data_IF_094283504836
#
_entry.id   IF_094283504836
#
_cell.length_a   1.000
_cell.length_b   1.000
_cell.length_c   1.000
_cell.angle_alpha   90.00
_cell.angle_beta   90.00
_cell.angle_gamma   90.00
#
_symmetry.space_group_name_H-M   'P 1'
#
loop_
_entity.id
_entity.type
_entity.pdbx_description
1 polymer ?
#
# COMPACT_ATOMS: atom_id res chain seq x y z
N UNK A 1 25.21 24.26 6.92
CA UNK A 1 26.00 23.34 6.26
C UNK A 1 25.14 21.79 7.02
N UNK A 2 24.98 21.12 5.59
CA UNK A 2 24.74 19.96 5.87
C UNK A 2 25.56 19.07 6.96
N UNK A 3 25.72 18.21 8.04
CA UNK A 3 26.17 17.11 8.53
C UNK A 3 26.72 16.18 8.21
N UNK A 4 28.19 16.07 7.77
CA UNK A 4 29.18 14.80 7.57
C UNK A 4 28.51 13.62 8.31
N UNK A 5 28.55 12.88 7.58
CA UNK A 5 27.98 10.92 8.31
C UNK A 5 29.19 11.14 9.43
N UNK A 6 30.32 11.48 9.25
CA UNK A 6 31.56 11.84 10.36
C UNK A 6 30.84 12.54 11.66
N UNK A 7 30.18 13.62 11.67
CA UNK A 7 29.73 14.46 12.45
C UNK A 7 28.54 13.57 13.07
N UNK A 8 27.66 13.12 12.86
CA UNK A 8 26.97 12.37 12.91
C UNK A 8 27.20 11.12 13.68
N UNK A 9 28.14 10.26 13.49
CA UNK A 9 28.74 9.39 14.54
C UNK A 9 29.40 9.92 15.92
N UNK A 10 29.80 11.03 15.38
CA UNK A 10 30.23 11.62 16.69
C UNK A 10 29.05 12.46 17.81
N UNK A 11 27.86 12.37 17.04
CA UNK A 11 26.86 13.29 17.75
C UNK A 11 26.01 12.63 18.51
N UNK A 12 25.98 10.92 17.88
CA UNK A 12 24.96 9.95 18.46
C UNK A 12 25.21 9.51 19.86
N UNK A 13 26.36 9.49 20.45
CA UNK A 13 26.63 9.24 21.66
C UNK A 13 25.94 9.99 22.93
N UNK A 14 26.52 11.29 22.18
CA UNK A 14 25.47 12.42 23.33
C UNK A 14 24.42 12.13 22.79
N UNK A 15 23.64 12.27 22.25
CA UNK A 15 22.13 12.09 21.76
C UNK A 15 21.44 11.16 22.66
N UNK A 16 22.33 9.85 22.93
CA UNK A 16 21.69 8.78 23.61
C UNK A 16 21.95 9.01 25.11
N UNK A 17 22.98 9.62 25.44
CA UNK A 17 22.91 10.44 27.29
C UNK A 17 21.99 10.97 27.10
N UNK A 18 21.98 11.96 26.62
CA UNK A 18 20.67 13.23 26.99
C UNK A 18 19.21 12.42 27.10
N UNK A 19 18.97 11.39 26.02
CA UNK A 19 17.97 10.73 25.90
C UNK A 19 17.95 9.62 26.92
N UNK A 20 18.87 9.54 27.85
CA UNK A 20 18.63 8.48 28.16
C UNK A 20 18.78 6.78 28.08
N UNK A 21 19.23 6.46 26.90
CA UNK A 21 19.28 5.67 25.85
C UNK A 21 20.35 4.70 25.81
N UNK A 22 20.06 3.40 25.67
CA UNK A 22 21.48 2.81 25.40
C UNK A 22 21.39 3.12 23.34
N UNK A 23 22.64 3.32 23.13
CA UNK A 23 23.23 3.23 21.88
C UNK A 23 22.04 1.82 20.57
N UNK A 24 21.72 1.93 19.87
CA UNK A 24 20.93 1.06 18.93
C UNK A 24 22.13 0.68 18.04
N UNK A 25 22.36 -0.32 18.24
CA UNK A 25 24.15 -1.06 17.60
C UNK A 25 23.94 -0.79 16.14
N UNK A 26 23.00 -1.60 15.67
CA UNK A 26 22.10 -1.36 13.55
C UNK A 26 22.83 -0.17 13.46
N UNK A 27 22.37 0.85 14.37
CA UNK A 27 22.68 2.20 13.78
C UNK A 27 23.72 2.66 14.06
N UNK A 28 24.72 2.35 14.65
CA UNK A 28 25.75 2.91 14.90
C UNK A 28 26.73 1.45 14.32
N UNK A 29 26.64 0.72 13.30
CA UNK A 29 27.10 0.22 12.65
C UNK A 29 26.61 0.45 11.42
N UNK A 30 25.89 1.31 10.94
CA UNK A 30 25.05 2.19 9.69
C UNK A 30 26.34 3.15 9.79
N UNK A 31 26.26 4.01 10.83
CA UNK A 31 27.49 4.90 10.77
C UNK A 31 28.78 4.57 10.22
N UNK A 32 28.94 3.64 11.65
CA UNK A 32 30.64 3.18 11.11
C UNK A 32 31.77 2.88 9.51
N UNK A 33 30.20 1.87 9.14
CA UNK A 33 30.29 1.35 8.00
C UNK A 33 30.69 2.45 7.02
N UNK A 34 29.11 3.44 6.85
CA UNK A 34 29.66 4.96 6.02
C UNK A 34 30.81 5.68 6.43
N UNK A 35 31.05 5.88 7.73
CA UNK A 35 32.39 6.91 7.76
C UNK A 35 33.85 5.98 7.43
N UNK A 36 33.77 4.58 7.46
CA UNK A 36 34.87 3.63 6.97
C UNK A 36 34.64 3.64 5.62
N UNK A 37 33.67 3.90 4.70
CA UNK A 37 33.73 3.75 3.32
C UNK A 37 33.74 5.32 2.76
N UNK A 38 33.63 6.26 3.34
CA UNK A 38 33.84 8.02 2.98
C UNK A 38 32.71 8.07 2.73
N UNK A 39 31.62 7.56 2.85
CA UNK A 39 30.02 8.11 1.99
C UNK A 39 29.29 8.42 2.94
N UNK A 40 28.77 8.91 2.55
CA UNK A 40 27.49 9.80 2.30
C UNK A 40 26.18 8.98 3.54
N UNK A 41 25.66 9.05 4.68
CA UNK A 41 24.51 7.96 4.71
C UNK A 41 23.57 8.70 4.35
N UNK A 42 22.55 8.06 3.41
CA UNK A 42 21.40 8.54 2.64
C UNK A 42 20.30 7.92 3.18
N UNK A 43 20.19 6.76 3.95
CA UNK A 43 19.49 5.52 4.05
C UNK A 43 19.84 5.01 5.47
N UNK A 44 18.38 4.85 6.34
CA UNK A 44 18.94 4.47 7.78
C UNK A 44 17.65 3.09 7.87
N UNK A 45 18.15 1.94 7.75
CA UNK A 45 17.32 0.97 8.20
C UNK A 45 17.26 0.29 9.43
N UNK A 46 16.17 0.17 10.19
CA UNK A 46 16.04 -0.12 11.49
C UNK A 46 14.88 -1.14 11.78
N UNK A 47 14.42 -1.79 11.04
CA UNK A 47 13.11 -2.85 10.90
C UNK A 47 13.08 -3.66 11.79
N UNK A 48 12.38 -3.59 13.48
CA UNK A 48 12.34 -4.15 14.51
C UNK A 48 12.01 -5.65 14.46
N UNK A 49 11.80 -5.90 13.36
CA UNK A 49 11.76 -7.36 12.76
C UNK A 49 13.05 -8.23 12.39
N UNK A 50 14.11 -6.93 11.87
CA UNK A 50 15.13 -7.50 11.88
C UNK A 50 15.70 -8.47 12.76
N UNK A 51 17.05 -9.41 12.42
CA UNK A 51 17.48 -10.50 13.36
C UNK A 51 17.77 -9.30 14.54
N UNK A 52 18.56 -8.05 14.18
CA UNK A 52 19.55 -7.63 14.67
C UNK A 52 19.12 -6.82 16.02
N UNK A 53 17.23 -6.45 15.36
CA UNK A 53 16.60 -5.68 16.16
C UNK A 53 15.62 -6.69 17.29
N UNK A 54 15.04 -7.39 16.90
CA UNK A 54 13.77 -8.20 17.15
C UNK A 54 13.85 -8.65 18.67
N UNK A 55 15.33 -8.13 19.61
CA UNK A 55 15.18 -8.35 20.59
C UNK A 55 15.68 -7.40 21.36
N UNK A 56 15.43 -5.97 20.96
CA UNK A 56 16.27 -4.88 21.18
C UNK A 56 15.76 -3.85 20.48
N UNK A 57 14.27 -3.88 20.40
CA UNK A 57 13.40 -2.84 19.24
C UNK A 57 13.84 -1.25 19.60
N UNK A 58 13.70 -0.82 18.59
CA UNK A 58 13.96 0.82 19.29
C UNK A 58 12.40 1.32 20.09
N UNK A 59 12.72 2.11 20.85
CA UNK A 59 11.78 2.78 22.17
C UNK A 59 11.81 4.46 21.76
N UNK A 60 10.67 4.74 22.31
CA UNK A 60 10.61 6.04 22.48
C UNK A 60 12.13 7.15 21.85
N UNK A 61 12.51 7.05 23.43
CA UNK A 61 13.81 7.48 23.72
C UNK A 61 14.72 7.00 22.87
N UNK A 62 15.35 5.78 22.09
CA UNK A 62 15.72 5.68 20.94
C UNK A 62 15.51 6.48 19.59
N UNK A 63 14.39 6.44 19.29
CA UNK A 63 13.97 7.52 18.38
C UNK A 63 14.54 8.79 18.79
N UNK A 64 14.01 9.19 19.79
CA UNK A 64 14.38 10.82 20.13
C UNK A 64 16.27 10.92 19.53
N UNK A 65 16.83 9.95 20.62
CA UNK A 65 18.54 9.72 20.04
C UNK A 65 18.52 9.57 18.62
N UNK A 66 17.92 9.13 17.95
CA UNK A 66 18.02 8.82 16.62
C UNK A 66 17.93 10.35 15.84
N UNK A 67 16.84 10.84 16.01
CA UNK A 67 15.97 12.24 14.93
C UNK A 67 16.71 13.06 15.56
N UNK A 68 17.39 12.93 17.30
CA UNK A 68 18.24 14.33 17.49
C UNK A 68 19.42 14.05 16.39
N UNK A 69 20.11 13.05 16.75
CA UNK A 69 21.27 13.12 15.73
C UNK A 69 21.09 13.17 13.97
N UNK A 70 20.45 12.77 13.56
CA UNK A 70 19.92 12.99 11.80
C UNK A 70 19.20 14.73 12.05
N UNK A 71 18.97 15.17 12.89
CA UNK A 71 18.65 17.05 12.72
C UNK A 71 19.65 17.67 12.04
N UNK A 72 19.13 18.18 11.23
CA UNK A 72 19.85 19.33 10.23
C UNK A 72 20.90 18.60 9.38
N UNK A 73 20.68 16.97 8.86
CA UNK A 73 21.58 16.17 8.12
C UNK A 73 20.88 16.87 6.74
N UNK A 74 22.14 17.08 6.07
CA UNK A 74 20.88 17.59 4.57
C UNK A 74 21.18 16.24 3.62
N UNK A 75 21.60 15.06 3.82
CA UNK A 75 22.05 13.74 3.29
C UNK A 75 20.56 12.35 3.62
N UNK A 76 20.73 12.37 4.76
CA UNK A 76 19.75 11.55 4.87
C UNK A 76 17.88 11.57 4.33
N UNK A 77 18.06 10.40 3.02
CA UNK A 77 16.55 10.65 2.61
C UNK A 77 15.63 9.56 2.89
N UNK A 78 16.23 8.53 3.33
CA UNK A 78 14.95 7.77 4.01
C UNK A 78 15.25 6.83 5.57
N UNK A 79 14.31 7.43 6.00
CA UNK A 79 14.31 6.77 7.66
C UNK A 79 13.15 5.09 7.89
N UNK A 80 13.90 4.09 7.71
CA UNK A 80 12.78 2.99 8.08
C UNK A 80 13.31 2.64 9.84
N UNK A 81 11.73 3.04 10.77
CA UNK A 81 11.89 2.67 11.74
C UNK A 81 10.71 1.91 12.07
N UNK A 82 10.19 1.00 11.24
CA UNK A 82 9.04 0.39 11.09
C UNK A 82 8.98 -1.03 12.00
N UNK A 83 8.36 -1.78 12.78
CA UNK A 83 8.07 -2.41 13.57
C UNK A 83 8.68 -2.06 15.20
N UNK A 84 8.65 -1.26 15.68
CA UNK A 84 9.35 -1.31 16.90
C UNK A 84 8.50 -0.59 18.01
N UNK A 85 8.83 0.00 18.87
CA UNK A 85 7.99 0.60 20.23
C UNK A 85 7.90 2.33 20.43
N UNK A 86 8.11 2.39 18.97
CA UNK A 86 7.98 3.98 19.00
C UNK A 86 6.87 4.21 19.19
N UNK A 87 6.33 5.49 20.69
CA UNK A 87 5.16 6.24 21.27
C UNK A 87 5.51 7.53 20.84
N UNK A 88 4.19 8.48 21.47
CA UNK A 88 4.07 9.64 20.93
C UNK A 88 5.19 10.53 21.70
N UNK A 89 6.14 10.20 22.47
CA UNK A 89 7.04 11.00 22.93
C UNK A 89 8.35 11.08 21.47
N UNK A 90 8.42 9.48 21.47
CA UNK A 90 9.57 9.59 19.80
C UNK A 90 8.96 9.76 18.92
N UNK A 91 7.23 9.39 18.40
CA UNK A 91 6.98 10.62 17.30
C UNK A 91 7.31 11.96 17.26
N UNK A 92 7.08 12.58 18.54
CA UNK A 92 7.51 14.21 18.31
C UNK A 92 8.56 14.26 18.04
N UNK A 93 9.40 13.36 19.07
CA UNK A 93 11.11 14.07 18.54
C UNK A 93 11.46 13.81 17.15
N UNK A 94 10.75 12.93 15.87
CA UNK A 94 10.58 12.60 15.04
C UNK A 94 10.31 13.75 13.89
N UNK A 95 8.81 14.22 14.19
CA UNK A 95 8.21 15.50 13.74
C UNK A 95 9.62 16.79 14.06
N UNK A 96 10.19 16.88 15.31
CA UNK A 96 11.31 17.99 14.71
C UNK A 96 12.07 17.77 14.38
N UNK A 97 12.75 16.41 14.33
CA UNK A 97 13.69 16.07 13.16
C UNK A 97 13.37 17.01 11.77
N UNK A 98 12.38 15.73 11.30
CA UNK A 98 11.32 16.26 10.21
C UNK A 98 11.39 18.16 9.29
N UNK A 99 10.87 18.28 10.70
CA UNK A 99 10.84 20.15 10.22
C UNK A 99 12.31 20.86 9.89
N UNK A 100 13.49 20.22 10.05
CA UNK A 100 14.71 20.87 10.05
C UNK A 100 15.52 19.75 9.20
N UNK A 101 14.75 18.45 8.80
CA UNK A 101 15.25 17.31 7.94
C UNK A 101 15.23 17.81 6.34
N UNK A 102 16.06 19.18 5.79
CA UNK A 102 14.85 19.14 4.01
C UNK A 102 15.17 17.76 2.95
N UNK A 103 16.11 17.00 3.40
CA UNK A 103 16.56 15.77 2.46
C UNK A 103 15.53 14.89 2.57
N UNK A 104 14.65 14.36 3.80
CA UNK A 104 14.13 13.33 3.70
C UNK A 104 12.82 13.27 3.19
N UNK A 105 12.87 11.97 2.44
CA UNK A 105 11.57 11.84 1.39
C UNK A 105 10.96 11.08 2.15
N UNK A 106 11.46 9.96 2.52
CA UNK A 106 10.79 8.35 2.93
C UNK A 106 10.71 8.44 4.16
N UNK A 107 9.75 8.51 4.97
CA UNK A 107 9.74 7.81 6.90
C UNK A 107 8.84 6.55 6.69
N UNK A 108 9.16 5.78 7.14
CA UNK A 108 8.59 4.56 8.04
C UNK A 108 8.11 4.09 9.21
N UNK A 109 7.19 4.53 9.71
CA UNK A 109 7.23 4.18 10.93
C UNK A 109 5.66 3.22 11.38
N UNK A 110 5.68 1.92 10.50
CA UNK A 110 4.77 1.07 10.50
C UNK A 110 4.79 -0.28 11.30
N UNK A 111 3.56 -0.32 12.48
CA UNK A 111 3.36 -1.10 13.65
C UNK A 111 4.79 -0.70 14.88
N UNK A 112 4.32 0.45 15.19
CA UNK A 112 4.73 1.10 16.43
C UNK A 112 3.71 1.25 17.72
N UNK A 113 3.85 2.03 18.46
CA UNK A 113 3.02 2.45 19.71
C UNK A 113 2.34 3.84 19.35
N UNK A 114 2.57 4.49 18.43
CA UNK A 114 2.18 5.94 18.17
C UNK A 114 0.65 6.29 18.37
N UNK A 115 0.13 7.03 19.25
CA UNK A 115 -1.08 7.41 19.12
C UNK A 115 -1.64 8.49 18.67
N UNK A 116 -2.48 9.31 18.92
CA UNK A 116 -3.21 10.14 18.09
C UNK A 116 -2.26 11.36 18.55
N UNK A 117 -1.86 11.76 20.18
CA UNK A 117 -0.63 12.71 20.26
C UNK A 117 0.16 12.89 19.26
N UNK A 118 1.21 11.38 19.10
CA UNK A 118 2.34 11.15 18.11
C UNK A 118 1.96 11.80 16.53
N UNK A 119 0.62 11.15 16.15
CA UNK A 119 0.12 11.14 14.92
C UNK A 119 0.06 12.90 14.83
N UNK A 120 -0.95 13.76 15.56
CA UNK A 120 -0.57 14.66 15.55
C UNK A 120 0.83 15.98 15.62
N UNK A 121 0.85 15.23 15.78
CA UNK A 121 2.94 16.33 16.46
C UNK A 121 3.38 16.14 14.57
N UNK A 122 3.21 15.02 14.29
CA UNK A 122 3.87 14.27 13.04
C UNK A 122 3.40 15.47 11.87
N UNK A 123 1.78 15.31 11.77
CA UNK A 123 0.98 16.20 11.23
C UNK A 123 1.17 17.86 11.24
N UNK A 124 1.65 18.31 12.25
CA UNK A 124 2.05 19.82 12.35
C UNK A 124 3.42 20.08 11.69
N UNK A 125 4.16 18.96 11.34
CA UNK A 125 5.40 18.92 10.87
C UNK A 125 5.38 18.74 9.36
N UNK A 126 4.13 18.29 8.96
CA UNK A 126 3.85 18.12 7.52
C UNK A 126 3.14 19.28 7.13
N UNK A 127 2.45 20.05 7.73
CA UNK A 127 1.52 21.28 7.99
C UNK A 127 2.40 22.60 7.41
N UNK A 128 3.65 22.40 7.88
CA UNK A 128 4.77 23.45 8.01
C UNK A 128 5.31 23.90 6.63
N UNK A 129 4.75 24.05 5.33
CA UNK A 129 5.05 23.47 4.15
C UNK A 129 4.46 24.73 3.49
N UNK A 130 5.27 26.16 4.21
CA UNK A 130 5.02 27.30 3.40
C UNK A 130 3.60 28.36 3.83
N UNK A 131 4.05 28.66 5.09
CA UNK A 131 3.57 30.55 5.11
C UNK A 131 3.46 31.01 6.38
N UNK A 132 4.81 31.66 6.03
CA UNK A 132 4.75 32.71 7.22
C UNK A 132 5.51 33.96 6.77
N UNK A 133 4.74 34.92 5.92
CA UNK A 133 4.51 36.16 5.49
C UNK A 133 5.36 37.03 6.21
N UNK A 134 5.64 36.55 7.40
CA UNK A 134 5.83 37.33 8.47
C UNK A 134 7.30 37.69 9.42
N UNK A 135 7.98 36.60 9.15
CA UNK A 135 9.22 36.48 9.43
C UNK A 135 10.46 36.34 8.38
N UNK A 136 11.05 37.72 8.28
CA UNK A 136 12.29 37.75 7.32
C UNK A 136 13.23 36.77 8.13
N UNK A 137 13.55 36.71 8.97
CA UNK A 137 14.48 35.72 9.71
C UNK A 137 14.92 34.30 9.62
N UNK A 138 13.77 33.61 9.21
CA UNK A 138 13.71 31.73 9.38
C UNK A 138 13.81 31.07 8.24
N UNK A 139 14.50 31.12 7.58
CA UNK A 139 14.82 29.76 6.60
C UNK A 139 13.53 28.94 6.47
N UNK A 140 12.50 29.22 6.38
CA UNK A 140 11.47 28.28 6.25
C UNK A 140 11.87 26.90 5.59
N UNK A 141 12.44 26.13 6.53
CA UNK A 141 12.69 24.50 5.78
C UNK A 141 11.02 24.03 6.08
N UNK A 142 10.96 23.98 4.48
CA UNK A 142 9.77 23.36 4.40
C UNK A 142 9.96 21.49 4.17
N UNK A 143 8.77 20.87 5.08
CA UNK A 143 9.07 19.51 5.09
C UNK A 143 9.03 18.52 3.61
N UNK A 144 9.86 17.93 3.10
CA UNK A 144 9.63 17.32 1.67
C UNK A 144 9.60 16.06 1.81
N UNK A 145 9.16 15.38 2.79
CA UNK A 145 8.19 14.44 2.92
C UNK A 145 7.50 13.84 1.38
N UNK A 146 7.58 12.90 0.83
CA UNK A 146 6.89 12.27 -0.01
C UNK A 146 6.33 10.93 0.27
N UNK A 147 6.66 10.09 1.18
CA UNK A 147 6.23 8.73 1.40
C UNK A 147 5.82 8.89 3.32
N UNK A 148 4.98 8.77 3.79
CA UNK A 148 4.74 8.24 5.05
C UNK A 148 4.14 7.24 4.94
N UNK A 149 4.64 6.16 5.76
CA UNK A 149 3.55 5.04 6.33
C UNK A 149 3.74 4.75 7.89
N UNK A 150 2.30 4.75 8.52
CA UNK A 150 2.32 4.78 10.03
C UNK A 150 0.74 3.59 10.17
N UNK A 151 0.68 2.57 9.10
CA UNK A 151 -0.01 1.68 9.42
C UNK A 151 0.63 1.06 10.44
N UNK A 152 -0.53 0.08 11.27
CA UNK A 152 -0.88 -0.53 12.08
C UNK A 152 -0.43 0.14 13.60
N UNK A 153 -0.20 1.38 13.71
CA UNK A 153 -0.25 2.35 14.65
C UNK A 153 -1.74 2.69 15.45
N UNK A 154 -1.68 2.36 16.35
CA UNK A 154 -3.11 3.05 17.33
C UNK A 154 -3.90 4.48 17.21
N UNK A 155 -3.51 5.34 15.77
CA UNK A 155 -3.38 6.44 15.70
C UNK A 155 -5.37 6.90 15.78
N UNK A 156 -6.30 6.12 16.02
CA UNK A 156 -7.26 6.66 15.95
C UNK A 156 -7.92 7.34 15.45
N UNK A 157 -9.89 8.10 15.47
CA UNK A 157 -10.03 8.88 14.37
C UNK A 157 -9.26 10.14 14.87
N UNK A 158 -9.16 11.04 16.13
CA UNK A 158 -8.20 12.00 16.19
C UNK A 158 -6.90 12.58 15.52
N UNK A 159 -6.34 10.89 15.59
CA UNK A 159 -4.73 11.27 14.91
C UNK A 159 -5.11 11.11 12.85
N UNK A 160 -6.34 10.34 12.37
CA UNK A 160 -6.17 10.47 10.88
C UNK A 160 -7.14 11.83 10.66
N UNK A 161 -7.92 12.34 11.68
CA UNK A 161 -8.25 14.01 11.74
C UNK A 161 -7.02 15.26 11.29
N UNK A 162 -6.01 14.59 12.31
CA UNK A 162 -5.28 15.61 12.18
C UNK A 162 -3.99 15.76 11.12
N UNK A 163 -3.63 14.45 10.40
CA UNK A 163 -3.38 14.16 9.08
C UNK A 163 -3.79 15.04 8.26
N UNK A 164 -5.70 14.59 7.92
CA UNK A 164 -6.48 15.22 7.22
C UNK A 164 -6.05 16.44 7.54
N UNK A 165 -6.28 17.41 8.37
CA UNK A 165 -5.69 18.69 8.26
C UNK A 165 -4.57 19.11 7.90
N UNK A 166 -3.53 18.31 7.92
CA UNK A 166 -2.31 18.68 7.19
C UNK A 166 -2.15 18.61 5.93
N UNK A 167 -2.94 17.28 5.29
CA UNK A 167 -3.23 17.18 4.04
C UNK A 167 -3.36 18.41 3.15
N UNK A 168 -4.55 19.46 4.04
CA UNK A 168 -4.97 20.40 2.82
C UNK A 168 -4.11 21.47 2.78
N UNK A 169 -2.39 21.72 3.71
CA UNK A 169 -1.50 22.44 3.14
C UNK A 169 -0.67 21.91 2.66
N UNK A 170 -0.08 20.67 2.97
CA UNK A 170 1.01 19.87 2.42
C UNK A 170 0.90 19.47 0.81
N UNK A 171 1.97 19.77 0.19
CA UNK A 171 1.95 20.16 -1.21
C UNK A 171 3.26 18.62 -1.43
N UNK A 172 3.35 18.41 -0.88
CA UNK A 172 4.94 17.25 -1.09
C UNK A 172 4.74 15.54 -0.61
N UNK A 173 3.82 15.53 0.03
CA UNK A 173 3.36 13.53 0.13
C UNK A 173 2.56 13.42 -0.99
N UNK A 174 3.03 12.41 -1.80
CA UNK A 174 2.54 11.62 -2.23
C UNK A 174 1.83 10.33 -2.71
N UNK A 175 2.45 9.25 -0.75
CA UNK A 175 2.20 8.36 -0.65
C UNK A 175 2.03 8.36 0.78
N UNK A 176 0.94 8.34 1.43
CA UNK A 176 0.33 7.98 2.91
C UNK A 176 -0.41 6.82 3.23
N UNK A 177 0.36 5.88 4.10
CA UNK A 177 -0.58 4.37 4.52
C UNK A 177 -0.82 4.84 5.89
N UNK A 178 -2.22 4.56 6.52
CA UNK A 178 -2.88 4.88 7.51
C UNK A 178 -3.62 3.61 7.84
N UNK A 179 -3.29 2.28 7.42
CA UNK A 179 -4.29 1.10 7.63
C UNK A 179 -3.70 0.72 8.77
N UNK A 180 -4.99 -0.23 9.43
CA UNK A 180 -5.20 -0.76 10.34
C UNK A 180 -4.60 0.53 11.72
N UNK A 181 -4.75 1.36 11.60
CA UNK A 181 -4.96 2.18 12.39
C UNK A 181 -5.89 2.67 13.74
N UNK A 182 -6.70 1.69 14.08
CA UNK A 182 -7.68 1.66 14.98
C UNK A 182 -8.65 3.14 15.01
N UNK A 183 -8.67 3.39 13.53
CA UNK A 183 -9.53 4.35 13.08
C UNK A 183 -11.06 3.99 12.45
N UNK A 184 -12.05 4.74 12.72
CA UNK A 184 -13.51 4.64 12.68
C UNK A 184 -13.67 5.70 11.21
N UNK A 185 -15.51 5.44 11.31
CA UNK A 185 -15.76 6.66 10.18
C UNK A 185 -15.06 7.90 10.21
N UNK A 186 -15.63 8.45 11.21
CA UNK A 186 -14.66 9.52 11.30
C UNK A 186 -13.15 10.27 10.78
N UNK A 187 -12.30 9.48 10.96
CA UNK A 187 -10.94 9.62 10.62
C UNK A 187 -10.92 9.14 9.34
N UNK A 188 -11.33 8.25 8.62
CA UNK A 188 -11.33 8.23 6.97
C UNK A 188 -12.14 8.80 5.99
N UNK A 189 -13.16 9.80 6.79
CA UNK A 189 -13.60 10.90 5.85
C UNK A 189 -13.33 11.64 6.33
N UNK A 190 -12.73 11.86 7.25
CA UNK A 190 -11.47 13.24 7.13
C UNK A 190 -10.50 13.63 6.20
N UNK A 191 -9.89 12.19 5.90
CA UNK A 191 -8.81 11.97 5.14
C UNK A 191 -9.20 12.00 3.59
N UNK A 192 -10.69 11.39 3.39
CA UNK A 192 -11.13 11.45 1.86
C UNK A 192 -11.48 12.57 1.58
N UNK A 193 -12.16 13.33 2.74
CA UNK A 193 -12.61 15.19 2.24
C UNK A 193 -11.37 15.91 2.59
N UNK A 194 -10.30 15.79 2.86
CA UNK A 194 -9.21 16.73 2.60
C UNK A 194 -8.38 16.85 1.26
N UNK A 195 -8.30 15.41 0.94
CA UNK A 195 -7.96 15.05 -0.65
C UNK A 195 -9.33 15.43 -1.64
N UNK A 196 -10.06 15.41 -1.29
CA UNK A 196 -11.27 16.00 -2.12
C UNK A 196 -11.31 17.23 -2.67
N UNK A 197 -11.18 18.08 -1.54
CA UNK A 197 -11.41 19.65 -1.09
C UNK A 197 -10.12 19.96 -1.74
N UNK A 198 -8.82 20.23 -0.97
CA UNK A 198 -7.45 20.78 -0.60
C UNK A 198 -6.39 20.03 -1.26
N UNK A 199 -6.18 18.69 -1.38
CA UNK A 199 -5.21 18.39 -2.29
C UNK A 199 -5.19 17.53 -3.25
N UNK A 200 -4.45 17.66 -3.89
CA UNK A 200 -4.23 17.35 -5.40
C UNK A 200 -2.62 16.86 -5.61
N UNK A 201 -1.50 16.65 -4.32
CA UNK A 201 -0.62 15.95 -4.63
C UNK A 201 -0.52 14.77 -4.37
N UNK A 202 -1.32 13.89 -3.23
CA UNK A 202 -0.99 12.55 -3.41
C UNK A 202 -1.56 11.98 -4.19
N UNK A 203 -1.06 10.60 -4.16
CA UNK A 203 -1.11 9.49 -5.53
C UNK A 203 -1.20 8.44 -4.69
N UNK A 204 -0.88 8.17 -3.66
CA UNK A 204 -1.66 6.54 -3.32
C UNK A 204 -1.84 7.34 -1.74
N UNK A 205 -3.19 6.01 -1.21
CA UNK A 205 -3.61 6.06 -0.50
C UNK A 205 -4.05 4.77 0.28
N UNK A 206 -3.02 4.17 1.51
CA UNK A 206 -3.53 3.04 1.85
C UNK A 206 -4.10 3.55 3.39
N UNK A 207 -6.11 3.05 3.30
CA UNK A 207 -6.74 3.02 4.53
C UNK A 207 -6.95 1.58 4.78
N UNK A 208 -6.66 0.76 5.03
CA UNK A 208 -7.03 -0.57 5.43
C UNK A 208 -7.28 -0.99 6.43
N UNK A 209 -8.44 -1.37 6.98
CA UNK A 209 -8.99 -2.52 8.20
C UNK A 209 -9.75 -1.23 9.12
N UNK A 210 -10.76 -0.11 8.49
CA UNK A 210 -11.10 0.84 9.72
C UNK A 210 -11.48 0.03 10.18
N UNK A 211 -12.58 0.25 11.69
CA UNK A 211 -13.18 -0.14 12.32
C UNK A 211 -14.63 0.33 12.28
N UNK A 212 -14.87 -0.20 11.90
CA UNK A 212 -16.28 0.29 10.97
C UNK A 212 -17.36 -0.58 12.05
N UNK A 213 -18.37 -0.32 12.75
CA UNK A 213 -19.26 -0.55 13.43
C UNK A 213 -20.79 -1.23 12.45
N UNK A 214 -21.08 0.02 11.57
CA UNK A 214 -22.27 -0.14 10.98
C UNK A 214 -21.86 -0.41 9.33
N UNK A 215 -23.04 -1.28 8.85
CA UNK A 215 -23.23 -1.31 7.55
C UNK A 215 -23.97 -0.41 6.20
N UNK A 216 -23.55 1.14 6.95
CA UNK A 216 -23.52 2.01 6.35
C UNK A 216 -22.50 2.14 5.51
N UNK A 217 -22.93 2.37 3.69
CA UNK A 217 -21.52 2.56 2.74
C UNK A 217 -21.20 4.31 2.93
N UNK A 218 -21.86 5.50 3.86
CA UNK A 218 -21.49 6.05 3.72
C UNK A 218 -19.59 6.93 3.13
N UNK A 219 -19.24 6.37 4.13
CA UNK A 219 -17.29 6.01 4.05
C UNK A 219 -17.18 5.41 2.59
N UNK A 220 -17.81 4.61 2.08
CA UNK A 220 -17.11 4.29 0.59
C UNK A 220 -17.83 5.70 -0.56
N UNK A 221 -18.95 5.90 -0.06
CA UNK A 221 -19.36 7.42 -0.80
C UNK A 221 -18.39 8.40 -1.20
N UNK A 222 -17.66 8.67 0.22
CA UNK A 222 -16.81 9.47 0.87
C UNK A 222 -15.56 9.15 0.04
N UNK A 223 -15.21 7.99 -0.65
CA UNK A 223 -13.91 7.62 -0.82
C UNK A 223 -14.12 7.79 -2.52
N UNK A 224 -15.46 7.17 -3.23
CA UNK A 224 -15.57 7.22 -4.58
C UNK A 224 -15.84 8.84 -4.94
N UNK A 225 -16.08 9.88 -3.89
CA UNK A 225 -16.09 11.18 -4.37
C UNK A 225 -14.62 11.71 -4.07
N UNK A 226 -13.79 11.48 -3.20
CA UNK A 226 -12.19 10.94 -3.59
C UNK A 226 -11.67 10.79 -4.73
N UNK A 227 -12.09 9.78 -5.32
CA UNK A 227 -11.30 9.32 -6.54
C UNK A 227 -11.82 10.01 -7.87
N UNK A 228 -12.82 10.72 -8.02
CA UNK A 228 -13.42 11.19 -8.92
C UNK A 228 -13.04 12.76 -9.14
N UNK A 229 -12.71 13.47 -7.93
CA UNK A 229 -11.68 14.76 -8.03
C UNK A 229 -10.52 14.98 -7.93
N UNK A 230 -10.33 13.73 -7.25
CA UNK A 230 -8.41 13.62 -6.92
C UNK A 230 -7.18 12.87 -8.08
N UNK A 231 -5.90 13.55 -7.63
CA UNK A 231 -5.07 12.51 -8.56
C UNK A 231 -4.40 11.26 -8.17
N UNK A 232 -5.44 10.66 -7.25
CA UNK A 232 -4.76 9.50 -6.56
C UNK A 232 -5.17 8.50 -7.75
N UNK A 233 -3.52 7.61 -8.25
CA UNK A 233 -3.40 6.15 -8.59
C UNK A 233 -3.84 4.60 -7.87
N UNK A 234 -3.47 4.89 -6.81
CA UNK A 234 -3.04 3.77 -5.73
C UNK A 234 -4.56 3.88 -4.31
N UNK A 235 -4.97 3.01 -4.64
CA UNK A 235 -6.00 3.04 -3.58
C UNK A 235 -6.41 1.86 -2.82
N UNK A 236 -6.19 1.32 -1.25
CA UNK A 236 -6.16 0.68 -0.93
C UNK A 236 -7.42 0.59 0.55
N UNK A 237 -8.45 -0.07 0.06
CA UNK A 237 -9.72 -0.35 1.11
C UNK A 237 -9.87 -1.74 1.33
N UNK A 238 -8.62 -2.35 1.57
CA UNK A 238 -9.01 -3.92 2.60
C UNK A 238 -9.94 -3.78 3.96
N UNK A 239 -10.59 -4.83 3.55
CA UNK A 239 -11.62 -4.81 4.73
C UNK A 239 -12.37 -3.52 5.44
N UNK A 240 -12.53 -2.69 4.05
CA UNK A 240 -13.72 -1.79 4.64
C UNK A 240 -15.12 -2.41 5.09
N UNK A 241 -15.20 -3.71 4.33
CA UNK A 241 -16.94 -4.12 4.84
C UNK A 241 -17.41 -3.80 3.27
N UNK A 242 -16.85 -3.43 2.37
CA UNK A 242 -17.74 -3.16 1.10
C UNK A 242 -18.46 -4.31 0.79
N UNK A 243 -19.93 -4.09 0.51
CA UNK A 243 -20.36 -5.48 -0.10
C UNK A 243 -21.28 -4.76 -1.60
N UNK A 244 -22.00 -5.25 -2.22
CA UNK A 244 -22.77 -4.83 -3.57
C UNK A 244 -23.23 -3.51 -3.63
N UNK A 245 -23.57 -3.00 -2.45
CA UNK A 245 -24.15 -1.69 -2.73
C UNK A 245 -23.23 -0.86 -2.63
N UNK A 246 -21.71 -1.12 -1.65
CA UNK A 246 -21.11 -0.05 -0.98
C UNK A 246 -20.12 -0.36 -2.85
N UNK A 247 -20.00 -1.44 -3.41
CA UNK A 247 -19.11 -1.51 -4.85
C UNK A 247 -19.84 -0.99 -6.02
N UNK A 248 -21.01 -0.89 -5.92
CA UNK A 248 -21.51 -0.27 -6.86
C UNK A 248 -21.87 0.94 -6.62
N UNK A 249 -21.73 1.83 -5.15
CA UNK A 249 -21.56 2.93 -4.89
C UNK A 249 -20.03 3.48 -5.99
N UNK A 250 -18.87 2.68 -5.34
CA UNK A 250 -17.52 3.05 -6.06
C UNK A 250 -17.00 2.30 -7.59
N UNK A 251 -17.99 1.46 -8.25
CA UNK A 251 -17.77 2.06 -9.50
C UNK A 251 -18.65 3.00 -10.05
N UNK A 252 -19.86 3.43 -9.89
CA UNK A 252 -20.79 4.56 -10.92
C UNK A 252 -20.02 6.29 -9.96
N UNK A 253 -19.52 6.01 -8.91
CA UNK A 253 -19.13 7.85 -8.63
C UNK A 253 -17.58 7.91 -8.85
N UNK A 254 -16.87 6.54 -8.49
CA UNK A 254 -15.55 7.13 -8.39
C UNK A 254 -14.70 6.56 -9.22
N UNK A 255 -14.54 5.01 -9.56
CA UNK A 255 -13.42 4.82 -10.53
C UNK A 255 -14.05 4.97 -12.42
N UNK A 256 -15.36 4.99 -12.48
CA UNK A 256 -15.60 5.46 -13.80
C UNK A 256 -15.52 6.84 -14.26
N UNK A 257 -15.48 7.64 -13.06
CA UNK A 257 -15.01 9.18 -13.25
C UNK A 257 -13.58 9.67 -12.92
N UNK A 258 -12.64 8.53 -12.50
CA UNK A 258 -11.29 8.61 -12.39
C UNK A 258 -10.66 8.75 -13.25
N UNK A 259 -9.72 9.93 -13.92
CA UNK A 259 -9.14 9.80 -14.89
C UNK A 259 -7.63 8.82 -14.69
N UNK A 260 -7.34 9.06 -13.59
CA UNK A 260 -5.69 8.84 -12.94
C UNK A 260 -5.51 7.35 -12.30
N UNK A 261 -6.71 6.41 -11.91
CA UNK A 261 -6.66 5.37 -10.93
C UNK A 261 -6.07 4.49 -11.63
N UNK A 262 -5.10 3.55 -11.20
CA UNK A 262 -3.80 2.56 -11.58
C UNK A 262 -4.39 1.14 -10.83
N UNK A 263 -3.99 1.42 -9.62
CA UNK A 263 -4.03 0.02 -8.67
C UNK A 263 -5.67 0.70 -7.68
N UNK A 264 -6.53 -0.37 -7.44
CA UNK A 264 -7.59 -0.61 -6.62
C UNK A 264 -7.75 -1.97 -5.51
N UNK A 265 -7.32 -2.03 -4.00
CA UNK A 265 -7.14 -3.17 -3.29
C UNK A 265 -8.29 -2.86 -2.65
N UNK A 266 -9.39 -4.19 -3.16
CA UNK A 266 -10.51 -4.37 -2.30
C UNK A 266 -10.76 -5.86 -1.79
N UNK A 267 -9.61 -6.13 -0.97
CA UNK A 267 -9.40 -7.39 -0.71
C UNK A 267 -9.81 -7.34 0.42
N UNK A 268 -10.75 -8.71 1.22
CA UNK A 268 -11.22 -9.50 1.97
C UNK A 268 -12.05 -8.31 2.29
N UNK A 269 -13.11 -8.03 1.18
CA UNK A 269 -14.53 -7.23 1.79
C UNK A 269 -15.61 -8.25 1.64
N UNK A 270 -16.78 -7.60 1.55
CA UNK A 270 -17.87 -8.35 1.44
C UNK A 270 -18.91 -8.74 -0.12
N UNK A 271 -17.88 -8.76 -0.99
CA UNK A 271 -18.54 -8.62 -2.71
C UNK A 271 -18.57 -9.75 -3.05
N UNK A 272 -20.22 -10.01 -3.24
CA UNK A 272 -20.40 -11.19 -3.39
C UNK A 272 -21.13 -11.19 -4.67
N UNK A 273 -21.22 -12.30 -5.88
CA UNK A 273 -22.24 -12.51 -6.82
C UNK A 273 -22.69 -11.28 -7.86
N UNK A 274 -23.36 -10.71 -6.88
CA UNK A 274 -24.46 -9.29 -7.09
C UNK A 274 -23.43 -8.24 -7.29
N UNK A 275 -22.57 -8.18 -6.21
CA UNK A 275 -21.84 -6.93 -6.46
C UNK A 275 -20.34 -7.46 -7.74
N UNK A 276 -20.02 -8.54 -7.53
CA UNK A 276 -19.26 -9.00 -9.18
C UNK A 276 -19.76 -8.18 -10.31
N UNK A 277 -21.03 -7.82 -10.94
CA UNK A 277 -21.28 -6.90 -11.69
C UNK A 277 -20.69 -5.65 -11.95
N UNK A 278 -20.47 -5.11 -10.87
CA UNK A 278 -20.01 -3.49 -10.40
C UNK A 278 -18.82 -3.54 -10.49
N UNK A 279 -17.99 -5.29 -9.83
CA UNK A 279 -16.73 -4.86 -10.71
C UNK A 279 -16.39 -5.39 -11.72
N UNK A 280 -17.26 -5.75 -12.47
CA UNK A 280 -16.69 -5.96 -14.20
C UNK A 280 -17.44 -4.62 -14.68
N UNK A 281 -18.36 -3.79 -13.85
CA UNK A 281 -18.32 -1.99 -14.80
C UNK A 281 -16.79 -1.62 -14.57
N UNK A 282 -16.01 -1.73 -13.17
CA UNK A 282 -15.34 -1.46 -12.88
C UNK A 282 -13.78 -1.45 -14.05
N UNK A 283 -14.41 -2.73 -14.34
CA UNK A 283 -13.19 -3.23 -15.24
C UNK A 283 -13.08 -2.42 -16.66
N UNK A 284 -14.60 -2.97 -16.84
CA UNK A 284 -14.75 -2.21 -18.53
C UNK A 284 -14.77 -0.43 -18.85
N UNK A 285 -15.05 0.18 -17.71
CA UNK A 285 -14.53 1.37 -17.54
C UNK A 285 -13.44 2.22 -16.99
N UNK A 286 -12.68 1.49 -16.29
CA UNK A 286 -11.50 1.74 -15.86
C UNK A 286 -10.93 2.00 -16.29
N UNK A 287 -10.59 2.91 -17.39
CA UNK A 287 -9.39 3.44 -18.53
C UNK A 287 -7.72 3.10 -18.39
N UNK A 288 -7.66 3.11 -17.00
CA UNK A 288 -6.46 3.69 -16.43
C UNK A 288 -6.12 2.55 -15.54
N UNK A 289 -6.94 1.61 -15.11
CA UNK A 289 -6.79 0.50 -14.36
C UNK A 289 -5.92 -0.62 -14.64
N UNK A 290 -4.55 -0.67 -14.03
CA UNK A 290 -3.75 -1.49 -14.31
C UNK A 290 -3.74 -2.96 -13.03
N UNK A 291 -4.03 -2.66 -12.08
CA UNK A 291 -4.04 -3.41 -10.62
C UNK A 291 -5.09 -3.50 -10.01
N UNK A 292 -5.76 -4.71 -10.24
CA UNK A 292 -7.23 -4.96 -9.22
C UNK A 292 -6.80 -6.05 -8.32
N UNK A 293 -7.22 -5.89 -7.09
CA UNK A 293 -7.59 -7.17 -6.02
C UNK A 293 -8.52 -6.96 -5.39
N UNK A 294 -8.74 -8.44 -5.82
CA UNK A 294 -10.28 -8.98 -5.03
C UNK A 294 -10.48 -10.09 -4.00
N UNK A 295 -8.96 -10.54 -3.43
CA UNK A 295 -8.32 -11.66 -2.70
C UNK A 295 -9.25 -11.47 -1.83
N UNK A 296 -10.13 -12.87 -1.28
CA UNK A 296 -11.22 -12.95 -0.06
C UNK A 296 -12.23 -12.43 0.29
N UNK A 297 -12.89 -12.27 -1.45
CA UNK A 297 -13.95 -11.99 -1.32
C UNK A 297 -15.15 -13.08 -1.65
N UNK A 298 -15.89 -12.71 -1.76
CA UNK A 298 -17.29 -13.84 -2.00
C UNK A 298 -17.76 -13.98 -3.88
N UNK A 299 -16.83 -14.00 -4.60
CA UNK A 299 -17.69 -14.22 -5.98
C UNK A 299 -18.17 -14.69 -6.63
N UNK A 300 -18.13 -16.17 -5.68
CA UNK A 300 -18.62 -17.25 -6.49
C UNK A 300 -18.13 -17.06 -7.62
N UNK A 301 -19.23 -18.65 -8.62
CA UNK A 301 -19.16 -19.04 -10.24
C UNK A 301 -19.55 -17.94 -10.97
N UNK A 302 -21.00 -17.30 -10.43
CA UNK A 302 -21.75 -16.68 -11.05
C UNK A 302 -20.80 -14.98 -11.01
N UNK A 303 -20.02 -14.76 -10.37
CA UNK A 303 -18.99 -13.58 -10.09
C UNK A 303 -18.21 -13.56 -10.78
N UNK A 304 -17.32 -14.94 -10.58
CA UNK A 304 -16.14 -15.02 -11.79
C UNK A 304 -16.74 -14.81 -13.56
N UNK A 305 -17.98 -15.61 -13.15
CA UNK A 305 -18.64 -14.81 -15.17
C UNK A 305 -18.46 -13.89 -15.01
N UNK A 306 -19.09 -13.03 -14.59
CA UNK A 306 -19.68 -11.35 -14.80
C UNK A 306 -18.02 -11.06 -14.95
N UNK A 307 -16.97 -11.50 -14.37
CA UNK A 307 -15.84 -10.48 -14.47
C UNK A 307 -15.32 -11.16 -15.96
N UNK A 308 -14.96 -12.67 -16.11
CA UNK A 308 -15.05 -13.19 -17.45
C UNK A 308 -15.37 -12.40 -18.52
N UNK A 309 -16.76 -12.01 -18.49
CA UNK A 309 -17.41 -11.11 -19.74
C UNK A 309 -16.92 -9.92 -19.82
N UNK A 310 -16.21 -8.88 -19.19
CA UNK A 310 -15.55 -7.56 -19.23
C UNK A 310 -13.99 -7.82 -19.51
N UNK A 311 -13.24 -8.82 -19.34
CA UNK A 311 -12.04 -8.75 -19.26
C UNK A 311 -12.06 -8.66 -20.80
N UNK A 312 -12.17 -9.01 -21.87
CA UNK A 312 -12.14 -8.74 -23.44
C UNK A 312 -11.89 -7.00 -23.73
N UNK A 313 -12.70 -6.40 -23.06
CA UNK A 313 -13.45 -4.83 -23.31
C UNK A 313 -12.33 -4.24 -21.69
N UNK A 314 -11.89 -5.03 -21.13
CA UNK A 314 -10.48 -4.48 -20.24
C UNK A 314 -9.34 -3.29 -20.73
N UNK A 315 -8.99 -2.30 -20.58
CA UNK A 315 -8.03 -1.34 -21.70
C UNK A 315 -6.78 -1.49 -20.72
N UNK A 316 -6.47 -1.89 -20.18
CA UNK A 316 -5.50 -2.07 -19.47
C UNK A 316 -5.09 -2.81 -18.48
N UNK A 317 -5.65 -3.87 -17.62
CA UNK A 317 -5.47 -4.44 -16.70
C UNK A 317 -4.27 -5.43 -17.12
N UNK A 318 -3.46 -4.99 -16.19
CA UNK A 318 -1.71 -6.46 -16.13
C UNK A 318 -2.14 -7.18 -14.88
N UNK A 319 -2.71 -6.98 -13.68
CA UNK A 319 -2.99 -7.89 -13.21
C UNK A 319 -4.47 -8.06 -12.41
N UNK A 320 -4.86 -9.26 -11.99
CA UNK A 320 -6.01 -9.64 -11.47
C UNK A 320 -5.62 -10.20 -10.57
N UNK A 321 -5.92 -10.16 -9.14
CA UNK A 321 -6.02 -11.23 -8.02
C UNK A 321 -7.29 -11.51 -7.60
N UNK A 322 -7.54 -12.80 -7.79
CA UNK A 322 -9.22 -13.53 -7.11
C UNK A 322 -8.75 -14.41 -6.15
N UNK A 323 -7.42 -14.23 -5.47
CA UNK A 323 -7.66 -15.67 -4.40
C UNK A 323 -8.47 -15.49 -3.62
N UNK A 324 -8.69 -17.18 -2.93
CA UNK A 324 -9.80 -17.65 -2.16
C UNK A 324 -11.48 -16.81 -2.14
N UNK A 325 -11.79 -16.51 -3.45
CA UNK A 325 -13.07 -15.69 -3.72
C UNK A 325 -14.42 -17.29 -3.80
N UNK A 326 -14.47 -17.92 -3.06
CA UNK A 326 -15.19 -19.32 -3.37
C UNK A 326 -15.45 -19.77 -4.99
N UNK A 327 -14.73 -19.21 -5.28
CA UNK A 327 -14.82 -19.79 -7.01
C UNK A 327 -14.74 -21.16 -7.27
N UNK A 328 -15.59 -21.85 -8.38
CA UNK A 328 -15.86 -23.49 -8.39
C UNK A 328 -15.27 -23.60 -10.05
N UNK A 329 -15.26 -24.89 -10.20
CA UNK A 329 -14.81 -25.16 -11.30
C UNK A 329 -15.39 -24.49 -12.62
N UNK A 330 -16.94 -24.25 -12.26
CA UNK A 330 -17.23 -23.19 -13.56
C UNK A 330 -17.03 -22.07 -13.81
N UNK A 331 -16.90 -21.26 -12.67
CA UNK A 331 -16.46 -19.99 -12.66
C UNK A 331 -14.76 -19.85 -13.00
N UNK A 332 -13.86 -21.03 -12.90
CA UNK A 332 -12.61 -21.19 -13.01
C UNK A 332 -12.99 -21.30 -15.11
N UNK A 333 -13.33 -21.96 -15.44
CA UNK A 333 -13.20 -22.34 -16.53
C UNK A 333 -13.85 -21.12 -17.44
N UNK A 334 -14.73 -19.84 -16.98
CA UNK A 334 -15.45 -19.08 -17.57
C UNK A 334 -14.35 -18.03 -17.51
N UNK A 335 -13.11 -17.70 -16.29
CA UNK A 335 -12.37 -16.70 -16.58
C UNK A 335 -11.01 -17.56 -17.42
N UNK A 336 -10.54 -18.55 -17.64
CA UNK A 336 -9.77 -18.91 -18.60
C UNK A 336 -10.55 -18.55 -19.93
N UNK A 337 -11.67 -18.93 -20.35
CA UNK A 337 -12.21 -18.36 -21.36
C UNK A 337 -12.68 -16.98 -21.93
N UNK A 338 -12.87 -16.15 -20.94
CA UNK A 338 -12.55 -14.71 -21.04
C UNK A 338 -11.26 -14.13 -21.10
N UNK A 339 -10.40 -14.78 -20.69
CA UNK A 339 -8.45 -14.42 -20.81
C UNK A 339 -8.39 -14.39 -22.17
N UNK A 340 -8.75 -15.74 -22.89
CA UNK A 340 -8.71 -16.51 -23.91
C UNK A 340 -9.30 -15.39 -25.06
N UNK A 341 -10.50 -15.30 -25.01
CA UNK A 341 -10.77 -14.05 -25.46
C UNK A 341 -10.55 -12.78 -26.23
N UNK A 342 -9.71 -12.56 -24.94
CA UNK A 342 -9.04 -11.11 -24.83
C UNK A 342 -8.10 -11.40 -25.95
N UNK A 343 -7.27 -9.91 -26.32
CA UNK A 343 -6.72 -10.12 -27.50
C UNK A 343 -5.28 -10.37 -26.72
N UNK A 344 -4.32 -11.17 -27.30
CA UNK A 344 -3.09 -11.07 -26.62
C UNK A 344 -2.30 -10.08 -26.08
N UNK A 345 -2.18 -9.23 -26.48
CA UNK A 345 -1.73 -7.87 -26.12
C UNK A 345 -2.14 -7.10 -25.00
N UNK A 346 -3.83 -7.34 -24.72
CA UNK A 346 -4.67 -6.97 -23.80
C UNK A 346 -4.11 -7.68 -22.55
N UNK A 347 -4.12 -9.21 -22.76
CA UNK A 347 -4.39 -9.98 -21.52
C UNK A 347 -3.45 -10.06 -20.23
N UNK A 348 -4.63 -9.94 -19.31
CA UNK A 348 -3.63 -9.61 -17.92
C UNK A 348 -2.49 -10.44 -18.00
N UNK A 349 -1.45 -9.87 -17.70
CA UNK A 349 0.07 -10.57 -17.07
C UNK A 349 0.33 -11.31 -16.53
N UNK A 350 -0.56 -11.26 -15.19
CA UNK A 350 -1.00 -11.69 -14.02
C UNK A 350 -2.03 -12.21 -13.52
N UNK A 351 -2.41 -13.45 -13.01
CA UNK A 351 -3.70 -13.69 -12.79
C UNK A 351 -3.39 -14.92 -11.62
N UNK A 352 -3.88 -14.26 -10.19
CA UNK A 352 -4.01 -15.19 -8.85
C UNK A 352 -5.13 -15.73 -8.68
N UNK A 353 -5.42 -16.76 -8.59
CA UNK A 353 -6.58 -17.96 -8.28
C UNK A 353 -6.52 -18.76 -7.34
N UNK A 354 -5.31 -18.69 -6.97
CA UNK A 354 -5.02 -19.93 -5.59
C UNK A 354 -5.81 -19.90 -4.63
N UNK A 355 -6.54 -20.48 -3.97
CA UNK A 355 -7.07 -21.27 -2.97
C UNK A 355 -8.87 -21.30 -3.43
N UNK A 356 -9.22 -20.96 -4.63
CA UNK A 356 -10.31 -21.43 -5.43
C UNK A 356 -10.17 -23.15 -5.53
N UNK A 357 -11.74 -23.35 -6.24
CA UNK A 357 -11.36 -24.88 -6.20
C UNK A 357 -11.51 -25.20 -8.21
N UNK A 358 -10.57 -25.82 -8.28
CA UNK A 358 -9.76 -26.08 -9.79
C UNK A 358 -10.63 -27.74 -9.40
N UNK A 359 -11.58 -27.67 -10.17
CA UNK A 359 -12.16 -29.21 -11.18
C UNK A 359 -10.96 -29.65 -12.50
N UNK A 360 -11.04 -30.70 -13.01
CA UNK A 360 -10.78 -30.92 -14.26
C UNK A 360 -11.51 -30.32 -15.06
N UNK A 361 -11.95 -29.88 -15.62
CA UNK A 361 -11.77 -29.04 -17.09
C UNK A 361 -11.14 -27.37 -16.70
N UNK A 362 -11.35 -27.10 -15.01
CA UNK A 362 -11.10 -25.90 -15.06
C UNK A 362 -9.12 -26.33 -15.56
N UNK A 363 -8.79 -26.78 -14.80
CA UNK A 363 -7.33 -27.53 -14.71
C UNK A 363 -6.90 -27.73 -16.37
N UNK A 364 -7.47 -28.29 -17.22
CA UNK A 364 -7.78 -28.14 -18.53
C UNK A 364 -7.85 -27.23 -19.28
N UNK A 365 -8.64 -26.36 -19.21
CA UNK A 365 -8.22 -24.98 -20.13
C UNK A 365 -7.47 -24.16 -19.99
N UNK A 366 -6.68 -23.65 -18.30
CA UNK A 366 -5.84 -22.97 -17.76
C UNK A 366 -4.59 -23.38 -17.93
N UNK A 367 -4.54 -25.03 -18.91
CA UNK A 367 -2.89 -25.52 -19.02
C UNK A 367 -3.26 -25.01 -20.17
N UNK A 368 -4.05 -25.16 -21.07
CA UNK A 368 -3.95 -24.73 -22.76
C UNK A 368 -3.72 -23.57 -22.26
N UNK A 369 -4.92 -22.19 -21.93
CA UNK A 369 -4.71 -21.39 -21.66
C UNK A 369 -2.54 -20.98 -21.87
N UNK A 370 -2.47 -20.81 -20.90
CA UNK A 370 -0.81 -20.81 -20.02
C UNK A 370 0.07 -21.18 -21.24
N UNK A 371 0.26 -22.65 -21.41
CA UNK A 371 0.75 -22.82 -23.04
C UNK A 371 0.48 -21.66 -24.74
N UNK A 372 -0.54 -21.85 -24.82
CA UNK A 372 -1.02 -20.85 -26.17
C UNK A 372 -0.70 -19.39 -25.90
N UNK A 373 -0.48 -18.60 -24.19
CA UNK A 373 0.03 -17.82 -24.22
C UNK A 373 1.27 -17.16 -24.35
N UNK A 374 2.27 -18.44 -23.90
CA UNK A 374 3.88 -18.35 -24.50
C UNK A 374 4.17 -18.54 -25.69
N UNK A 375 3.24 -19.47 -26.32
CA UNK A 375 3.22 -19.66 -27.80
C UNK A 375 3.22 -18.15 -28.77
N UNK A 376 2.42 -17.21 -28.35
CA UNK A 376 2.21 -16.14 -28.62
C UNK A 376 2.97 -14.94 -28.42
N UNK A 377 3.97 -15.39 -27.44
CA UNK A 377 4.79 -14.37 -26.41
C UNK A 377 4.46 -13.47 -25.48
N UNK A 378 2.82 -13.75 -25.07
CA UNK A 378 2.37 -12.97 -23.76
C UNK A 378 2.20 -13.92 -23.08
N UNK A 379 3.01 -14.86 -22.44
CA UNK A 379 2.95 -15.22 -21.07
C UNK A 379 2.06 -14.83 -20.28
N UNK A 380 1.45 -15.47 -19.36
CA UNK A 380 0.50 -14.87 -17.73
C UNK A 380 1.26 -15.89 -17.08
N UNK A 381 1.71 -14.80 -15.79
CA UNK A 381 2.16 -15.76 -15.09
C UNK A 381 1.01 -15.87 -14.03
N UNK A 382 0.66 -17.18 -13.30
CA UNK A 382 0.04 -17.37 -12.50
C UNK A 382 0.57 -17.90 -11.13
N UNK A 383 0.05 -17.63 -9.74
CA UNK A 383 0.36 -17.88 -8.77
C UNK A 383 0.21 -19.82 -8.40
N UNK A 384 -0.53 -20.46 -9.45
CA UNK A 384 -0.75 -21.65 -9.59
C UNK A 384 0.11 -22.47 -11.10
N UNK A 385 0.53 -24.08 -10.66
CA UNK A 385 0.80 -24.72 -11.65
C UNK A 385 0.66 -25.74 -12.14
N UNK A 386 0.20 -26.35 -12.67
CA UNK A 386 -1.15 -27.12 -13.56
C UNK A 386 0.22 -28.03 -14.33
N UNK A 387 0.44 -29.19 -13.56
CA UNK A 387 1.20 -30.64 -14.20
C UNK A 387 0.40 -31.41 -14.65
N UNK A 388 0.50 -32.20 -16.09
CA UNK A 388 -0.02 -33.51 -16.34
C UNK A 388 0.46 -34.37 -15.14
N UNK A 389 -0.68 -35.39 -14.48
CA UNK A 389 -0.30 -36.70 -14.36
C UNK A 389 0.19 -37.65 -14.55
N UNK A 390 1.42 -38.38 -14.85
CA UNK A 390 1.91 -39.21 -15.57
C UNK A 390 0.78 -40.30 -15.50
N UNK A 391 0.00 -41.23 -16.91
CA UNK A 391 -0.73 -41.78 -17.16
C UNK A 391 -0.29 -43.47 -16.70
N UNK A 392 0.10 -43.76 -15.44
CA UNK A 392 0.32 -44.70 -15.59
C UNK A 392 -0.59 -46.17 -15.36
N UNK A 393 -1.58 -45.99 -15.42
CA UNK A 393 -2.88 -47.10 -15.99
C UNK A 393 -4.01 -45.78 -16.23
N UNK A 394 -3.68 -46.01 -17.79
CA UNK A 394 -5.36 -46.34 -19.02
C UNK A 394 -6.24 -44.71 -18.79
N UNK A 395 -6.29 -44.00 -19.65
CA UNK A 395 -7.49 -42.87 -20.47
C UNK A 395 -7.77 -42.10 -20.34
N UNK A 396 -7.04 -41.50 -19.09
CA UNK A 396 -7.26 -39.84 -19.03
C UNK A 396 -6.43 -39.11 -18.20
N UNK A 397 -5.94 -37.95 -18.86
CA UNK A 397 -4.71 -37.16 -18.56
C UNK A 397 -5.35 -36.79 -16.96
N UNK A 398 -4.87 -36.88 -16.11
CA UNK A 398 -5.65 -36.01 -14.78
C UNK A 398 -4.26 -34.97 -14.44
N UNK A 399 -4.92 -33.73 -14.40
CA UNK A 399 -4.07 -32.78 -13.94
C UNK A 399 -4.04 -32.78 -12.33
N UNK A 400 -3.11 -32.07 -11.75
CA UNK A 400 -2.84 -31.98 -10.44
C UNK A 400 -2.72 -30.07 -10.71
N UNK A 401 -2.73 -29.61 -9.67
CA UNK A 401 -3.04 -28.11 -9.35
C UNK A 401 -1.83 -27.86 -8.27
N UNK A 402 -0.90 -26.97 -7.98
CA UNK A 402 -0.14 -26.43 -6.81
C UNK A 402 0.33 -25.18 -7.21
N UNK A 403 0.08 -24.58 -5.84
CA UNK A 403 0.85 -23.85 -5.78
C UNK A 403 1.99 -23.28 -5.96
N UNK A 404 2.10 -21.95 -6.82
CA UNK A 404 3.66 -21.13 -7.06
C UNK A 404 3.71 -19.89 -6.54
N UNK A 405 4.62 -19.78 -5.84
CA UNK A 405 4.81 -18.01 -5.81
C UNK A 405 5.72 -17.06 -7.14
N UNK A 406 4.53 -16.21 -7.04
CA UNK A 406 4.78 -15.74 -7.90
C UNK A 406 6.23 -15.00 -8.44
N UNK A 407 7.44 -14.98 -9.22
CA UNK A 407 8.73 -14.15 -9.02
C UNK A 407 8.20 -13.03 -8.75
N UNK A 408 9.23 -12.01 -7.64
CA UNK A 408 9.07 -10.74 -7.50
C UNK A 408 9.31 -9.76 -8.66
N UNK A 409 10.39 -10.16 -9.74
CA UNK A 409 10.00 -9.94 -11.16
C UNK A 409 9.32 -9.78 -11.82
N UNK A 410 8.23 -10.48 -11.57
CA UNK A 410 7.18 -10.60 -12.54
C UNK A 410 5.89 -10.20 -11.82
N UNK A 411 5.98 -10.20 -10.60
CA UNK A 411 5.06 -9.56 -9.38
C UNK A 411 5.53 -8.04 -9.23
N UNK A 412 5.14 -7.44 -10.05
CA UNK A 412 5.08 -5.83 -9.58
C UNK A 412 4.75 -5.24 -8.79
N UNK A 413 5.83 -5.10 -7.43
CA UNK A 413 4.98 -4.47 -6.50
C UNK A 413 4.42 -3.15 -6.84
N UNK A 414 3.52 -3.13 -7.59
CA UNK A 414 2.97 -2.04 -8.21
C UNK A 414 1.78 -1.18 -7.31
N UNK A 415 1.77 -1.56 -6.24
CA UNK A 415 1.84 -0.77 -4.91
C UNK A 415 2.97 0.15 -4.50
N UNK A 416 3.66 -0.35 -4.66
CA UNK A 416 5.25 0.43 -3.97
C UNK A 416 5.56 1.60 -5.56
N UNK A 417 5.34 1.42 -6.52
CA UNK A 417 5.99 1.72 -8.31
C UNK A 417 4.61 2.95 -8.64
N UNK A 418 3.94 3.44 -7.83
CA UNK A 418 2.92 4.28 -8.41
C UNK A 418 2.93 5.45 -7.35
#
# INVERSE_FOLDING_TARGET
MARKTKDLAEAYPAACEAAKCKAVQPFVGALTRAVDAGAELTFVRLNGNSKELFNGRVDGKGAAAIASALTGTGTVEELDLSYNRIDDDGAWAIAQMLAKSPAMRRLDLRGNEIGPEGAARIADALASTGSSDDDDDAASTSCSLESLRMDGNPLGDDGLIALAHALRTNVSLRELNVGDCDAGIKGVTAVCVAIFEDNDTLRSLGMENPRLFTHQCEHVFHAARMLAASGVRSLRLGKWKIDSSGIETLAGYGVGASECLECLDLRCNAICEVGARSVARIIEEGETLRYLNLERNKLCDAGAVAIALALPNATRLEEIDMRSCDIDDDGICALADGIAATEPSRRPRVVRLWGNKFGELGRRRWHRLIAQSAEVGCPIACDFVITPMDATHGAEEHMDVARLDVPDDVAVNAWDAV
#
